data_IF_456838894182
#
_entry.id   IF_456838894182
#
_cell.length_a   1.000
_cell.length_b   1.000
_cell.length_c   1.000
_cell.angle_alpha   90.00
_cell.angle_beta   90.00
_cell.angle_gamma   90.00
#
_symmetry.space_group_name_H-M   'P 1'
#
loop_
_entity.id
_entity.type
_entity.pdbx_description
1 polymer ?
#
# COMPACT_ATOMS: atom_id res chain seq x y z
N UNK A 1 42.56 -10.22 8.26
CA UNK A 1 42.15 -9.83 10.17
C UNK A 1 42.01 -7.83 9.76
N UNK A 2 41.11 -8.05 10.06
CA UNK A 2 40.34 -6.12 10.57
C UNK A 2 40.89 -5.76 11.56
N UNK A 3 41.65 -4.42 11.73
CA UNK A 3 42.26 -4.18 12.83
C UNK A 3 41.89 -2.64 12.93
N UNK A 4 41.89 -1.80 13.94
CA UNK A 4 41.23 -0.47 13.90
C UNK A 4 41.07 0.13 15.52
N UNK A 5 40.51 0.93 15.67
CA UNK A 5 39.71 1.69 17.07
C UNK A 5 38.73 0.93 17.12
N UNK A 6 38.52 0.60 18.38
CA UNK A 6 37.12 -0.23 19.08
C UNK A 6 36.05 -0.01 18.70
N UNK A 7 36.01 1.71 18.87
CA UNK A 7 34.45 2.21 18.74
C UNK A 7 33.97 2.04 17.15
N UNK A 8 34.60 2.14 16.82
CA UNK A 8 34.87 1.97 14.80
C UNK A 8 34.73 0.38 14.72
N UNK A 9 35.18 -0.15 15.46
CA UNK A 9 35.04 -1.70 14.81
C UNK A 9 33.53 -2.28 15.71
N UNK A 10 33.31 -2.02 16.41
CA UNK A 10 31.69 -1.89 17.49
C UNK A 10 30.79 -1.48 16.49
N UNK A 11 30.80 -0.38 15.84
CA UNK A 11 29.72 -0.09 14.82
C UNK A 11 29.68 -1.18 13.44
N UNK A 12 30.98 -1.43 13.00
CA UNK A 12 31.05 -2.59 12.06
C UNK A 12 30.00 -4.01 12.34
N UNK A 13 30.60 -4.13 13.84
CA UNK A 13 29.97 -5.14 14.18
C UNK A 13 28.77 -5.71 14.40
N UNK A 14 28.09 -4.35 14.53
CA UNK A 14 26.48 -4.46 14.83
C UNK A 14 25.85 -4.62 13.30
N UNK A 15 25.90 -4.12 12.08
CA UNK A 15 25.54 -4.10 11.00
C UNK A 15 26.08 -5.13 9.81
N UNK A 16 27.25 -5.66 10.69
CA UNK A 16 27.83 -6.84 9.46
C UNK A 16 27.98 -7.63 10.31
N UNK A 17 28.35 -9.40 9.37
CA UNK A 17 28.31 -10.89 9.76
C UNK A 17 29.61 -11.36 8.90
N UNK A 18 30.18 -12.43 9.13
CA UNK A 18 31.25 -13.22 8.77
C UNK A 18 31.01 -13.94 7.72
N UNK A 19 32.12 -13.44 6.59
CA UNK A 19 31.70 -14.24 5.47
C UNK A 19 31.13 -15.51 4.98
N UNK A 20 32.64 -15.96 6.04
CA UNK A 20 32.61 -17.77 5.50
C UNK A 20 31.64 -18.35 6.54
N UNK A 21 31.00 -17.75 7.77
CA UNK A 21 30.46 -18.56 8.66
C UNK A 21 29.34 -18.09 9.02
N UNK A 22 28.34 -16.91 8.21
CA UNK A 22 27.43 -15.92 8.54
C UNK A 22 26.48 -15.82 9.87
N UNK A 23 28.06 -15.56 10.82
CA UNK A 23 28.27 -15.43 12.26
C UNK A 23 28.15 -13.77 12.59
N UNK A 24 27.42 -13.63 13.58
CA UNK A 24 27.49 -12.22 14.36
C UNK A 24 29.40 -12.31 14.30
N UNK A 25 29.58 -10.59 14.58
CA UNK A 25 31.46 -10.16 14.51
C UNK A 25 31.21 -9.35 16.24
N UNK A 26 32.53 -9.95 16.96
CA UNK A 26 32.69 -8.99 17.96
C UNK A 26 34.04 -8.65 17.50
N UNK A 27 34.12 -7.41 18.49
CA UNK A 27 34.87 -6.90 19.01
C UNK A 27 36.18 -7.74 19.57
N UNK A 28 37.43 -8.08 19.48
CA UNK A 28 38.28 -8.13 20.33
C UNK A 28 39.57 -8.23 20.46
N UNK A 29 40.10 -8.31 21.86
CA UNK A 29 41.63 -7.49 22.09
C UNK A 29 42.77 -8.79 21.50
N UNK A 30 43.53 -8.43 20.59
CA UNK A 30 44.54 -9.08 20.04
C UNK A 30 45.86 -9.13 20.34
N UNK A 31 46.59 -10.09 21.53
CA UNK A 31 47.52 -9.74 22.15
C UNK A 31 49.13 -9.66 21.58
N UNK A 32 48.95 -10.43 20.56
CA UNK A 32 50.52 -10.28 19.08
C UNK A 32 50.33 -9.28 18.30
N UNK A 33 49.74 -8.30 18.82
CA UNK A 33 49.32 -7.27 17.76
C UNK A 33 49.04 -5.87 18.20
N UNK A 34 49.14 -5.83 19.41
CA UNK A 34 48.61 -4.99 20.07
C UNK A 34 47.51 -3.86 20.17
N UNK A 35 46.37 -4.67 19.37
CA UNK A 35 45.10 -3.94 18.68
C UNK A 35 43.94 -4.87 18.87
N UNK A 36 42.89 -3.66 18.24
CA UNK A 36 41.73 -4.54 18.67
C UNK A 36 41.29 -4.72 17.24
N UNK A 37 40.38 -6.12 16.88
CA UNK A 37 40.51 -7.21 16.20
C UNK A 37 38.83 -7.25 15.84
N UNK A 38 38.68 -7.49 14.73
CA UNK A 38 37.32 -8.40 14.22
C UNK A 38 37.28 -9.66 14.46
N UNK A 39 36.78 -10.48 14.89
CA UNK A 39 36.87 -11.88 14.86
C UNK A 39 35.25 -12.49 14.90
N UNK A 40 34.59 -13.84 14.32
CA UNK A 40 33.47 -14.00 14.58
C UNK A 40 33.60 -15.41 15.91
N UNK A 41 32.17 -15.90 16.11
CA UNK A 41 31.92 -16.71 17.61
C UNK A 41 32.56 -18.14 17.58
N UNK A 42 33.00 -18.21 16.10
CA UNK A 42 34.33 -19.86 15.46
C UNK A 42 35.42 -19.25 16.00
N UNK A 43 36.52 -18.13 16.82
CA UNK A 43 37.62 -17.76 16.41
C UNK A 43 38.34 -17.29 15.55
N UNK A 44 37.53 -17.23 14.10
CA UNK A 44 38.34 -16.63 12.92
C UNK A 44 38.14 -14.95 12.67
N UNK A 45 39.31 -14.99 12.18
CA UNK A 45 39.54 -13.32 12.07
C UNK A 45 39.61 -13.13 10.42
N UNK A 46 38.69 -12.78 9.87
CA UNK A 46 37.96 -11.96 8.83
C UNK A 46 38.87 -11.07 8.35
N UNK A 47 39.44 -11.09 6.89
CA UNK A 47 39.64 -10.11 5.96
C UNK A 47 38.75 -9.35 5.42
N UNK A 48 37.75 -9.74 5.51
CA UNK A 48 36.23 -8.64 4.64
C UNK A 48 34.74 -9.05 5.31
N UNK A 49 34.10 -8.29 5.40
CA UNK A 49 32.88 -8.85 6.11
C UNK A 49 31.79 -8.35 5.67
N UNK A 50 30.64 -8.92 5.74
CA UNK A 50 29.33 -8.84 4.84
C UNK A 50 28.15 -8.19 5.56
N UNK A 51 27.55 -6.94 4.88
CA UNK A 51 26.90 -6.23 5.97
C UNK A 51 25.65 -7.09 6.27
N UNK A 52 24.84 -7.02 7.33
CA UNK A 52 23.34 -7.49 7.01
C UNK A 52 22.41 -6.93 6.71
N UNK A 53 21.96 -7.03 6.15
CA UNK A 53 20.93 -6.43 5.45
C UNK A 53 19.82 -6.64 6.24
N UNK A 54 18.97 -5.34 6.25
CA UNK A 54 18.10 -5.26 7.16
C UNK A 54 16.96 -5.97 5.83
N UNK A 55 15.52 -6.96 7.01
CA UNK A 55 14.84 -7.11 6.41
C UNK A 55 14.04 -6.62 5.13
N UNK A 56 13.84 -5.03 5.12
CA UNK A 56 13.48 -4.40 4.52
C UNK A 56 14.66 -4.14 3.24
N UNK A 57 15.87 -4.02 3.17
CA UNK A 57 16.88 -3.91 2.53
C UNK A 57 17.03 -5.71 1.74
N UNK A 58 16.95 -7.13 2.24
CA UNK A 58 16.73 -7.87 1.73
C UNK A 58 15.11 -8.04 1.04
N UNK A 59 14.50 -7.28 0.93
CA UNK A 59 13.59 -7.16 0.36
C UNK A 59 13.85 -6.30 -1.20
N UNK A 60 14.35 -5.15 -0.58
CA UNK A 60 14.60 -4.37 -2.05
C UNK A 60 16.06 -5.24 -2.85
N UNK A 61 16.54 -5.91 -2.47
CA UNK A 61 17.31 -6.11 -3.55
C UNK A 61 16.89 -7.65 -3.88
N UNK A 62 15.69 -8.21 -3.39
CA UNK A 62 15.10 -9.17 -3.93
C UNK A 62 15.44 -10.85 -3.53
N UNK A 63 16.48 -10.16 -2.64
CA UNK A 63 17.04 -11.94 -1.89
C UNK A 63 16.39 -12.45 -1.13
N UNK A 64 15.16 -11.89 -0.54
CA UNK A 64 13.76 -12.24 0.07
C UNK A 64 12.64 -12.34 -0.34
N UNK A 65 12.29 -14.00 -1.01
CA UNK A 65 10.97 -13.97 -1.25
C UNK A 65 10.21 -13.63 0.04
N UNK A 66 9.11 -13.57 -0.56
CA UNK A 66 8.23 -13.09 0.67
C UNK A 66 7.56 -14.34 1.35
N UNK A 67 8.50 -14.50 2.81
CA UNK A 67 8.07 -15.93 3.36
C UNK A 67 7.05 -15.28 3.15
N UNK A 68 6.05 -16.70 4.03
CA UNK A 68 4.46 -17.02 4.31
C UNK A 68 4.51 -16.09 5.34
N UNK A 69 5.41 -15.84 6.48
CA UNK A 69 5.54 -14.61 7.66
C UNK A 69 4.87 -13.44 7.64
N UNK A 70 5.01 -12.89 6.02
CA UNK A 70 4.35 -11.60 5.47
C UNK A 70 3.35 -11.33 6.14
N UNK A 71 2.76 -12.31 5.16
CA UNK A 71 0.93 -12.64 5.01
C UNK A 71 0.12 -12.29 6.21
N UNK A 72 0.15 -12.57 7.38
CA UNK A 72 0.39 -12.24 8.70
C UNK A 72 -0.94 -11.03 8.64
N UNK A 73 -0.01 -10.16 8.30
CA UNK A 73 -0.83 -8.74 8.16
C UNK A 73 -1.38 -8.17 6.97
N UNK A 74 -1.79 -9.25 6.01
CA UNK A 74 -2.75 -9.04 5.27
C UNK A 74 -4.53 -9.27 5.74
N UNK A 75 -5.22 -8.04 5.08
CA UNK A 75 -6.85 -8.76 5.34
C UNK A 75 -6.90 -10.24 5.00
N UNK A 76 -7.83 -10.87 6.69
CA UNK A 76 -7.51 -12.17 6.90
C UNK A 76 -9.39 -12.38 6.42
N UNK A 77 -10.13 -11.45 6.09
CA UNK A 77 -11.90 -11.79 5.55
C UNK A 77 -11.67 -10.60 4.61
N UNK A 78 -12.66 -10.76 3.99
CA UNK A 78 -13.74 -10.01 2.71
C UNK A 78 -14.60 -8.99 2.98
N UNK A 79 -13.96 -7.66 2.58
CA UNK A 79 -14.84 -6.53 3.65
C UNK A 79 -16.45 -6.69 3.50
N UNK A 80 -16.38 -7.47 2.23
CA UNK A 80 -18.40 -6.83 2.40
C UNK A 80 -18.44 -7.95 2.78
N UNK A 81 -18.26 -9.03 2.99
CA UNK A 81 -19.33 -10.63 3.54
C UNK A 81 -18.63 -10.88 4.90
N UNK A 82 -17.36 -10.42 5.06
CA UNK A 82 -17.09 -10.87 6.72
C UNK A 82 -16.54 -12.42 6.54
N UNK A 83 -16.39 -13.43 5.64
CA UNK A 83 -15.78 -14.29 5.52
C UNK A 83 -15.07 -14.39 5.46
N UNK A 84 -14.12 -15.47 5.89
CA UNK A 84 -12.37 -15.61 5.75
C UNK A 84 -12.04 -16.22 4.83
N UNK A 85 -10.47 -15.19 4.79
CA UNK A 85 -10.13 -15.38 3.40
C UNK A 85 -8.75 -16.97 2.79
N UNK A 86 -9.25 -17.97 2.45
CA UNK A 86 -8.41 -18.65 1.92
C UNK A 86 -6.73 -18.57 1.53
N UNK A 87 -5.80 -19.00 2.11
CA UNK A 87 -4.01 -18.72 1.81
C UNK A 87 -4.19 -18.55 0.56
N UNK A 88 -4.56 -18.83 -0.50
CA UNK A 88 -4.67 -18.56 -1.64
C UNK A 88 -5.20 -17.60 -2.67
N UNK A 89 -6.19 -17.16 -1.92
CA UNK A 89 -7.15 -15.95 -1.97
C UNK A 89 -6.16 -14.55 -0.86
N UNK A 90 -5.73 -14.90 -0.25
CA UNK A 90 -4.75 -13.70 -0.03
C UNK A 90 -3.08 -14.32 -0.38
N UNK A 91 -2.58 -15.01 -1.12
CA UNK A 91 -1.64 -15.21 -2.32
C UNK A 91 -1.79 -14.11 -3.44
N UNK A 92 -3.34 -14.74 -3.88
CA UNK A 92 -3.45 -14.25 -5.35
C UNK A 92 -4.10 -12.39 -5.11
N UNK A 93 -4.26 -11.79 -3.75
CA UNK A 93 -4.29 -10.47 -3.53
C UNK A 93 -3.06 -10.19 -2.97
N UNK A 94 -2.16 -10.36 -2.79
CA UNK A 94 -0.69 -10.06 -2.82
C UNK A 94 -0.49 -10.02 -4.21
N UNK A 95 0.24 -10.81 -5.02
CA UNK A 95 0.30 -10.65 -6.35
C UNK A 95 -0.41 -10.05 -6.67
N UNK A 96 -1.73 -9.98 -7.12
CA UNK A 96 -1.85 -8.63 -8.17
C UNK A 96 -1.94 -7.25 -7.67
N UNK A 97 -2.23 -7.33 -5.55
CA UNK A 97 -1.13 -5.75 -5.33
C UNK A 97 0.04 -5.70 -5.86
N UNK A 98 1.02 -6.82 -5.88
CA UNK A 98 2.85 -6.18 -6.43
C UNK A 98 2.98 -6.02 -7.58
N UNK A 99 1.95 -6.76 -8.52
CA UNK A 99 1.92 -6.84 -10.38
C UNK A 99 1.30 -5.03 -10.39
N UNK A 100 0.69 -4.30 -9.91
CA UNK A 100 0.30 -3.16 -10.02
C UNK A 100 0.96 -2.12 -9.14
N UNK A 101 2.24 -2.83 -8.46
CA UNK A 101 3.06 -2.07 -7.44
C UNK A 101 2.37 -1.30 -6.56
N UNK A 102 1.07 -1.73 -5.82
CA UNK A 102 0.27 -1.87 -4.94
C UNK A 102 0.59 -2.36 -3.65
N UNK A 103 0.36 -1.98 -2.04
CA UNK A 103 0.74 -2.21 -0.76
C UNK A 103 -0.21 -3.26 -0.14
N UNK A 104 -0.55 -4.26 0.05
CA UNK A 104 -1.85 -5.09 0.17
C UNK A 104 -1.60 -5.00 1.89
N UNK A 105 -0.51 -4.82 2.25
CA UNK A 105 -0.23 -4.88 4.04
C UNK A 105 -0.77 -3.43 4.37
N UNK A 106 -1.02 -2.34 3.66
CA UNK A 106 -1.08 -1.18 3.91
C UNK A 106 -2.50 -0.57 3.59
N UNK A 107 -3.20 -1.55 3.22
CA UNK A 107 -4.52 -1.70 2.69
C UNK A 107 -4.85 -1.08 1.68
N UNK A 108 -3.82 -0.85 0.39
CA UNK A 108 -4.17 0.09 -0.64
C UNK A 108 -5.17 -1.21 -1.68
N UNK A 109 -5.21 -2.04 -1.64
CA UNK A 109 -6.12 -3.31 -1.49
C UNK A 109 -6.70 -4.61 -0.76
N UNK A 110 -8.07 -4.35 -1.25
CA UNK A 110 -8.21 -6.00 -0.22
C UNK A 110 -9.48 -6.53 -1.26
N UNK A 111 -9.93 -7.65 -0.79
CA UNK A 111 -11.17 -8.20 -1.15
C UNK A 111 -12.80 -7.54 -0.95
N UNK A 112 -13.44 -7.53 -1.86
CA UNK A 112 -14.72 -7.05 -1.76
C UNK A 112 -15.35 -7.74 -3.08
N UNK A 113 -16.60 -8.60 -1.92
CA UNK A 113 -17.53 -9.83 -3.27
C UNK A 113 -16.50 -10.58 -4.03
N UNK A 114 -15.32 -11.06 -2.97
CA UNK A 114 -14.53 -12.02 -3.87
C UNK A 114 -13.86 -11.12 -5.01
N UNK A 115 -13.76 -9.97 -5.29
CA UNK A 115 -13.00 -9.38 -6.18
C UNK A 115 -12.20 -8.57 -5.30
N UNK A 116 -11.09 -8.32 -6.14
CA UNK A 116 -9.50 -7.16 -5.62
C UNK A 116 -10.17 -6.15 -5.85
N UNK A 117 -10.25 -5.25 -4.82
CA UNK A 117 -10.79 -3.57 -4.85
C UNK A 117 -9.90 -2.88 -4.18
N UNK A 118 -9.15 -2.04 -5.24
CA UNK A 118 -8.91 -1.10 -5.04
C UNK A 118 -8.78 0.35 -4.11
N UNK A 119 -8.61 0.74 -3.06
CA UNK A 119 -9.06 1.75 -2.28
C UNK A 119 -8.71 3.04 -2.36
N UNK A 120 -8.92 4.00 -2.10
CA UNK A 120 -8.75 5.25 -2.16
C UNK A 120 -7.58 5.52 -2.14
N UNK A 121 -6.55 5.00 -0.70
CA UNK A 121 -5.55 5.28 -0.94
C UNK A 121 -4.35 4.86 -1.68
N UNK A 122 -4.94 3.52 -2.18
CA UNK A 122 -4.63 2.92 -3.34
C UNK A 122 -4.22 3.44 -4.65
N UNK A 123 -5.17 4.14 -4.70
CA UNK A 123 -5.30 5.53 -6.07
C UNK A 123 -4.25 6.05 -5.71
N UNK A 124 -4.65 7.32 -4.63
CA UNK A 124 -3.81 8.08 -4.28
C UNK A 124 -2.00 7.95 -4.06
N UNK A 125 -1.74 6.34 -3.60
CA UNK A 125 -0.30 5.73 -4.11
C UNK A 125 0.11 5.86 -5.22
N UNK A 126 -1.01 5.49 -6.09
CA UNK A 126 -0.64 4.94 -7.37
C UNK A 126 -0.21 6.02 -8.15
N UNK A 127 -1.18 7.25 -8.07
CA UNK A 127 -0.85 8.82 -8.72
C UNK A 127 0.34 8.96 -8.34
N UNK A 128 0.44 9.18 -7.02
CA UNK A 128 1.95 9.40 -6.17
C UNK A 128 3.06 8.85 -6.83
N UNK A 129 2.93 7.50 -7.54
CA UNK A 129 4.31 6.80 -7.98
C UNK A 129 4.28 7.42 -9.48
N UNK A 130 3.10 7.35 -10.11
CA UNK A 130 3.35 8.17 -11.63
C UNK A 130 3.80 8.98 -12.00
N UNK A 131 4.08 9.91 -10.97
CA UNK A 131 5.34 11.16 -10.96
C UNK A 131 4.57 12.31 -11.92
N UNK A 132 3.13 12.06 -12.24
CA UNK A 132 2.40 12.95 -13.10
C UNK A 132 1.80 13.94 -12.05
N UNK A 133 1.94 15.08 -12.11
CA UNK A 133 1.25 16.30 -11.62
C UNK A 133 -0.08 16.35 -11.61
N UNK A 134 -0.96 16.36 -10.62
CA UNK A 134 -2.42 16.69 -10.54
C UNK A 134 -3.00 17.39 -9.60
N UNK A 135 -4.22 17.77 -9.63
CA UNK A 135 -5.13 18.48 -9.02
C UNK A 135 -6.18 17.65 -8.49
N UNK A 136 -6.59 17.45 -7.47
CA UNK A 136 -7.97 16.56 -6.82
C UNK A 136 -9.05 17.78 -6.19
N UNK A 137 -9.89 18.05 -6.86
CA UNK A 137 -10.76 18.95 -6.21
C UNK A 137 -12.30 17.77 -5.83
N UNK A 138 -12.93 18.13 -4.92
CA UNK A 138 -14.22 17.94 -4.34
C UNK A 138 -15.38 18.73 -4.15
N UNK A 139 -16.49 18.64 -4.07
CA UNK A 139 -17.80 19.55 -3.74
C UNK A 139 -19.04 19.11 -3.49
N UNK A 140 -19.79 18.85 -2.52
CA UNK A 140 -21.65 19.07 -2.55
C UNK A 140 -22.02 19.20 -3.92
N UNK A 141 -22.57 18.43 -4.64
CA UNK A 141 -22.87 18.77 -5.93
C UNK A 141 -24.50 20.39 -5.79
N UNK A 142 -24.09 20.66 -6.05
CA UNK A 142 -25.72 22.30 -6.51
C UNK A 142 -26.97 22.17 -6.76
N UNK A 143 -27.62 22.78 -5.97
CA UNK A 143 -29.04 22.32 -6.45
C UNK A 143 -29.53 21.84 -8.01
N UNK A 144 -29.23 22.78 -8.59
CA UNK A 144 -29.15 22.17 -10.25
C UNK A 144 -28.53 21.33 -10.81
N UNK A 145 -27.09 20.70 -10.44
CA UNK A 145 -26.68 19.50 -10.24
C UNK A 145 -27.57 18.60 -10.17
N UNK A 146 -27.39 18.38 -8.83
CA UNK A 146 -28.58 17.71 -7.95
C UNK A 146 -29.75 17.69 -8.91
N UNK A 147 -30.69 17.81 -9.31
CA UNK A 147 -31.74 18.21 -10.01
C UNK A 147 -31.17 17.21 -11.83
N UNK A 148 -30.35 17.71 -12.34
CA UNK A 148 -30.01 17.18 -13.78
C UNK A 148 -29.65 15.76 -13.17
N UNK A 149 -28.79 15.31 -12.29
CA UNK A 149 -28.36 13.78 -11.30
C UNK A 149 -29.51 12.84 -11.38
N UNK A 150 -30.78 13.65 -10.53
CA UNK A 150 -31.91 13.29 -10.51
C UNK A 150 -31.56 12.50 -8.87
N UNK A 151 -31.04 13.09 -8.17
CA UNK A 151 -30.48 13.06 -6.74
C UNK A 151 -31.59 13.07 -5.96
N UNK A 152 -32.19 12.36 -5.28
CA UNK A 152 -33.16 12.35 -4.73
C UNK A 152 -33.33 12.98 -3.44
N UNK A 153 -34.24 13.79 -2.57
CA UNK A 153 -34.60 14.72 -1.41
C UNK A 153 -33.67 14.01 -0.50
N UNK A 154 -33.05 14.30 0.68
CA UNK A 154 -32.56 13.40 1.96
C UNK A 154 -30.73 12.56 1.19
N UNK A 155 -30.87 12.38 0.04
CA UNK A 155 -29.62 12.06 -0.44
C UNK A 155 -28.35 12.62 -0.46
N UNK A 156 -27.02 12.23 -0.05
CA UNK A 156 -25.85 13.15 -0.08
C UNK A 156 -25.07 12.66 -0.99
N UNK A 157 -24.75 13.95 -1.83
CA UNK A 157 -23.95 13.73 -3.45
C UNK A 157 -23.06 14.66 -3.27
N UNK A 158 -21.72 13.93 -3.87
CA UNK A 158 -20.46 14.78 -4.20
C UNK A 158 -19.96 14.35 -5.55
N UNK A 159 -19.40 15.37 -5.90
CA UNK A 159 -18.70 15.63 -7.49
C UNK A 159 -17.11 16.12 -7.21
N UNK A 160 -16.52 15.07 -7.75
CA UNK A 160 -15.06 15.58 -7.72
C UNK A 160 -14.63 15.24 -8.74
N UNK A 161 -12.86 16.34 -8.88
CA UNK A 161 -12.79 16.55 -10.42
C UNK A 161 -10.93 16.14 -9.79
N UNK A 162 -10.40 15.40 -11.54
CA UNK A 162 -8.69 14.93 -10.79
C UNK A 162 -8.28 16.05 -12.37
N UNK A 163 -7.17 17.49 -12.53
CA UNK A 163 -6.92 17.42 -13.26
C UNK A 163 -5.45 17.13 -13.52
N UNK A 164 -5.48 16.65 -14.47
CA UNK A 164 -4.09 15.99 -14.85
C UNK A 164 -2.91 17.13 -15.89
N UNK A 165 -1.36 17.32 -15.25
CA UNK A 165 -0.73 18.61 -16.05
C UNK A 165 -1.26 19.58 -16.24
N UNK A 166 -2.22 20.53 -15.71
CA UNK A 166 -2.82 21.49 -14.98
C UNK A 166 -3.68 21.85 -16.39
N UNK A 167 -4.63 20.84 -16.95
CA UNK A 167 -5.58 20.90 -18.10
C UNK A 167 -6.07 19.86 -19.13
N UNK A 168 -5.08 19.16 -19.48
CA UNK A 168 -4.94 18.44 -20.08
C UNK A 168 -5.60 17.32 -20.39
N UNK A 169 -5.82 16.96 -18.86
CA UNK A 169 -6.94 15.65 -18.74
C UNK A 169 -7.62 16.27 -17.54
N UNK A 170 -9.30 16.33 -17.58
CA UNK A 170 -9.78 16.45 -17.09
C UNK A 170 -11.33 15.28 -16.61
N UNK A 171 -11.31 14.54 -15.53
CA UNK A 171 -11.70 13.59 -15.03
C UNK A 171 -12.39 13.71 -14.21
N UNK A 172 -13.80 13.54 -13.87
CA UNK A 172 -14.84 13.91 -12.74
C UNK A 172 -15.58 12.30 -11.97
N UNK A 173 -15.96 12.19 -11.14
CA UNK A 173 -16.46 11.27 -10.11
C UNK A 173 -17.33 11.83 -9.45
N UNK A 174 -18.31 10.78 -9.72
CA UNK A 174 -19.49 11.18 -8.63
C UNK A 174 -19.84 10.34 -7.24
N UNK A 175 -20.54 10.87 -6.20
CA UNK A 175 -20.47 9.93 -5.41
C UNK A 175 -22.20 10.19 -4.23
N UNK A 176 -22.48 9.56 -4.62
CA UNK A 176 -23.98 9.30 -4.18
C UNK A 176 -24.23 8.29 -2.67
N UNK A 177 -24.59 8.87 -1.63
CA UNK A 177 -25.23 7.72 -0.45
C UNK A 177 -26.71 8.31 0.00
N UNK A 178 -27.65 7.16 -0.75
CA UNK A 178 -29.28 7.70 -0.76
C UNK A 178 -29.66 7.47 1.16
N UNK A 179 -30.51 7.61 1.52
CA UNK A 179 -31.53 7.58 2.52
C UNK A 179 -31.61 6.28 3.10
N UNK A 180 -32.33 5.83 1.64
CA UNK A 180 -32.37 3.79 1.78
C UNK A 180 -30.92 3.38 2.56
N UNK A 181 -29.84 3.93 1.73
CA UNK A 181 -28.57 3.25 2.39
C UNK A 181 -28.55 3.72 3.91
N UNK A 182 -28.52 5.02 4.12
CA UNK A 182 -28.24 5.46 5.32
C UNK A 182 -29.36 4.90 6.45
N UNK A 183 -30.49 4.41 6.13
CA UNK A 183 -31.10 3.44 6.79
C UNK A 183 -31.72 2.60 7.10
N UNK A 184 -30.88 1.15 5.74
CA UNK A 184 -30.66 0.26 5.51
C UNK A 184 -30.47 -0.34 7.04
N UNK A 185 -31.22 -1.75 7.42
CA UNK A 185 -31.06 -2.61 8.23
C UNK A 185 -30.33 -3.77 7.87
N UNK A 186 -29.52 -4.53 8.92
CA UNK A 186 -28.39 -5.57 8.75
C UNK A 186 -29.53 -6.52 8.54
N UNK A 187 -28.90 -7.53 7.32
CA UNK A 187 -29.85 -8.83 6.84
C UNK A 187 -29.86 -10.21 8.32
N UNK A 188 -28.68 -9.64 9.04
CA UNK A 188 -28.22 -10.46 10.38
C UNK A 188 -28.58 -10.31 11.75
N UNK A 189 -29.12 -8.88 12.22
CA UNK A 189 -29.55 -8.39 12.76
C UNK A 189 -30.44 -7.29 12.47
N UNK A 190 -31.76 -7.76 12.44
CA UNK A 190 -32.80 -6.57 12.36
C UNK A 190 -32.47 -5.27 12.91
N UNK A 191 -32.40 -5.51 14.30
CA UNK A 191 -32.49 -4.45 15.15
C UNK A 191 -31.43 -2.31 14.54
N UNK A 192 -30.61 -3.58 13.86
CA UNK A 192 -29.08 -2.63 14.02
C UNK A 192 -28.81 -2.06 12.52
N UNK A 193 -28.43 -1.20 12.24
CA UNK A 193 -28.25 -0.43 10.86
C UNK A 193 -27.00 -1.63 10.06
N UNK A 194 -27.24 -1.40 8.84
CA UNK A 194 -26.43 -2.46 8.13
C UNK A 194 -24.94 -1.85 8.08
N UNK A 195 -24.52 -0.54 8.32
CA UNK A 195 -23.16 0.09 8.31
C UNK A 195 -23.29 1.40 8.91
N UNK A 196 -23.24 1.15 10.18
CA UNK A 196 -23.06 2.78 11.56
C UNK A 196 -22.50 3.90 10.69
N UNK A 197 -21.51 3.58 10.34
CA UNK A 197 -20.82 4.82 9.31
C UNK A 197 -21.13 4.96 8.28
N UNK A 198 -22.04 4.52 6.97
CA UNK A 198 -22.46 5.29 6.48
C UNK A 198 -23.49 6.41 7.36
N UNK A 199 -24.44 5.89 8.04
CA UNK A 199 -25.49 6.25 8.93
C UNK A 199 -25.10 7.54 9.35
N UNK A 200 -23.63 7.34 10.48
CA UNK A 200 -23.06 8.21 11.17
C UNK A 200 -22.22 9.32 10.05
N UNK A 201 -21.68 9.21 8.96
CA UNK A 201 -20.39 9.99 8.08
C UNK A 201 -20.92 9.96 6.57
N UNK A 202 -22.41 10.10 6.35
CA UNK A 202 -22.63 10.05 4.65
C UNK A 202 -22.39 10.58 3.89
N UNK A 203 -22.00 11.87 4.10
CA UNK A 203 -21.11 13.08 3.61
C UNK A 203 -19.86 12.89 3.25
N UNK A 204 -18.88 12.37 4.15
CA UNK A 204 -17.41 11.88 3.91
C UNK A 204 -17.72 10.92 3.04
N UNK A 205 -18.83 9.69 3.02
CA UNK A 205 -18.59 8.42 2.21
C UNK A 205 -18.78 8.89 0.96
N UNK A 206 -20.24 9.86 0.36
CA UNK A 206 -20.30 10.46 -0.89
C UNK A 206 -18.93 11.25 -1.58
N UNK A 207 -18.22 12.19 -0.38
CA UNK A 207 -16.99 12.61 -1.03
C UNK A 207 -15.88 11.19 -1.57
N UNK A 208 -15.79 10.58 -0.35
CA UNK A 208 -14.64 9.56 -0.66
C UNK A 208 -15.30 8.78 -1.92
N UNK A 209 -16.49 8.50 -2.06
CA UNK A 209 -16.96 7.64 -3.72
C UNK A 209 -16.22 8.90 -4.91
N UNK A 210 -16.54 9.84 -4.89
CA UNK A 210 -16.62 10.65 -5.68
C UNK A 210 -15.36 10.68 -5.99
N UNK A 211 -14.21 11.03 -5.12
CA UNK A 211 -12.61 11.46 -5.62
C UNK A 211 -12.36 9.98 -5.77
N UNK A 212 -12.56 8.70 -5.12
CA UNK A 212 -12.43 7.23 -5.85
C UNK A 212 -12.86 6.83 -7.56
N UNK A 213 -13.73 7.56 -7.55
CA UNK A 213 -14.18 7.48 -8.86
C UNK A 213 -13.73 8.26 -10.30
N UNK A 214 -12.97 9.45 -9.91
CA UNK A 214 -12.25 10.88 -10.69
C UNK A 214 -10.93 9.94 -10.55
N UNK A 215 -10.46 9.39 -9.04
CA UNK A 215 -9.25 9.05 -8.96
C UNK A 215 -8.46 7.55 -10.28
N UNK A 216 -9.74 6.94 -10.31
CA UNK A 216 -9.54 5.54 -11.14
C UNK A 216 -9.35 5.88 -12.35
N UNK A 217 -10.50 6.81 -12.44
CA UNK A 217 -10.48 7.63 -14.07
C UNK A 217 -9.06 8.36 -15.04
N UNK A 218 -8.56 8.86 -13.92
CA UNK A 218 -7.12 9.98 -14.20
C UNK A 218 -6.12 8.78 -14.02
N UNK A 219 -6.15 8.01 -13.42
CA UNK A 219 -5.06 7.15 -12.95
C UNK A 219 -5.40 5.48 -12.70
N UNK A 220 -6.11 5.36 -14.12
CA UNK A 220 -6.13 3.54 -14.88
C UNK A 220 -5.55 2.51 -14.24
N UNK A 221 -5.56 1.38 -13.09
CA UNK A 221 -4.92 0.54 -13.05
C UNK A 221 -5.45 -0.79 -13.50
N UNK A 222 -4.58 -1.71 -13.60
CA UNK A 222 -5.41 -2.99 -14.71
C UNK A 222 -5.57 -2.91 -15.98
N UNK A 223 -5.99 -1.74 -16.65
CA UNK A 223 -5.96 -1.11 -18.30
C UNK A 223 -4.54 -1.83 -18.74
N UNK A 224 -4.58 -2.56 -19.68
CA UNK A 224 -3.57 -3.14 -20.61
C UNK A 224 -3.26 -1.31 -21.47
N UNK A 225 -2.25 -1.32 -20.59
CA UNK A 225 -1.53 0.09 -21.87
C UNK A 225 -1.35 -0.42 -22.86
N UNK A 226 -2.28 0.02 -24.07
CA UNK A 226 -1.80 0.06 -24.81
C UNK A 226 -0.99 0.60 -25.74
N UNK A 227 0.25 -0.11 -25.96
CA UNK A 227 1.16 0.97 -25.72
C UNK A 227 1.12 1.32 -27.08
N UNK A 228 0.78 2.81 -26.81
CA UNK A 228 0.32 3.68 -28.26
C UNK A 228 2.03 3.64 -28.74
N UNK A 229 1.97 2.85 -29.27
CA UNK A 229 3.51 3.47 -30.66
C UNK A 229 3.12 3.72 -31.44
N UNK A 230 2.35 5.07 -31.50
CA UNK A 230 1.70 6.17 -32.36
C UNK A 230 1.82 7.89 -31.64
N UNK A 231 3.00 8.85 -32.54
CA UNK A 231 3.95 8.51 -33.64
C UNK A 231 4.36 9.71 -33.53
N UNK A 232 6.22 9.38 -33.54
CA UNK A 232 7.27 10.09 -33.25
C UNK A 232 7.54 10.74 -34.94
N UNK A 233 6.34 11.30 -35.90
CA UNK A 233 6.52 11.89 -36.79
C UNK A 233 7.67 13.24 -36.66
#
# INVERSE_FOLDING_TARGET
MIKGDKERLEQIVQTHQCPEHGRKLVVAWHAAEDSYVIRCGEGHFPEEVTRDLTPTQEYKQGKREATAKGLDLMPKADLATGEALSPQMIEALYLYARQYGLDAYRGHIMLMYGKPYIGIDGYLYHAYKEKIPYKLESRPLTTAERHDYQVEEGAHAWIAYVNINDGEGLFSGLGIVTQEEMTAKSMKVPTQLRSPVVAAHPWQLAQKRAEWQALRRGFPIGEAKEVSSETRG
#
